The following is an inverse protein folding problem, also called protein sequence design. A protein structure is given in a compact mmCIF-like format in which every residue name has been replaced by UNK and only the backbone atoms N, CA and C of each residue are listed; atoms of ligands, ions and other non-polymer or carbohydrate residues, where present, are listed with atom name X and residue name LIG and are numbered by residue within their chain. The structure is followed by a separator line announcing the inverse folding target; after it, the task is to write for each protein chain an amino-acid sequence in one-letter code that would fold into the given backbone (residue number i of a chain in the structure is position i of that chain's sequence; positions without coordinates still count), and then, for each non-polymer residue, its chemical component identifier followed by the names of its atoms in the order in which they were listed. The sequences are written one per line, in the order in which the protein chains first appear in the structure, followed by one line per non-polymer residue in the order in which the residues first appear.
data_IF_618617572244
#
_entry.id   IF_618617572244
#
_cell.length_a   1.000
_cell.length_b   1.000
_cell.length_c   1.000
_cell.angle_alpha   90.00
_cell.angle_beta   90.00
_cell.angle_gamma   90.00
#
_symmetry.space_group_name_H-M   'P 1'
#
loop_
_entity.id
_entity.type
_entity.pdbx_description
1 polymer ?
#
# COMPACT_ATOMS: atom_id res chain seq x y z
N UNK A 1 7.92 -4.83 -9.33
CA UNK A 1 7.87 -4.29 -10.57
C UNK A 1 7.23 -4.82 -11.62
N UNK A 2 6.92 -4.28 -12.50
CA UNK A 2 6.27 -5.05 -14.12
C UNK A 2 6.46 -3.46 -14.99
N UNK A 3 6.40 -4.26 -16.07
CA UNK A 3 5.97 -3.03 -17.21
C UNK A 3 4.51 -3.24 -17.51
N UNK A 4 4.42 -1.84 -17.91
CA UNK A 4 3.10 -1.33 -18.46
C UNK A 4 3.49 -0.58 -20.06
N UNK A 5 2.71 -1.05 -20.75
CA UNK A 5 2.93 -0.93 -22.37
C UNK A 5 1.37 -0.68 -23.12
N UNK A 6 1.30 0.83 -23.01
CA UNK A 6 0.09 1.18 -23.69
C UNK A 6 0.41 1.61 -25.11
N UNK A 7 -0.80 0.96 -25.77
CA UNK A 7 -1.23 2.32 -27.76
C UNK A 7 -2.34 2.19 -27.94
N UNK A 8 -2.43 3.27 -28.55
CA UNK A 8 -3.28 3.31 -29.35
C UNK A 8 -3.76 2.71 -30.59
N UNK A 9 -2.50 1.88 -31.18
CA UNK A 9 -2.71 1.18 -32.40
C UNK A 9 -3.50 -0.30 -31.76
N UNK A 10 -4.64 -0.32 -32.50
CA UNK A 10 -5.77 -0.97 -32.29
C UNK A 10 -5.21 -2.99 -32.74
N UNK A 11 -3.94 -2.59 -33.81
CA UNK A 11 -3.33 -4.13 -34.49
C UNK A 11 -2.29 -4.22 -33.25
N UNK A 12 -1.48 -3.52 -32.32
CA UNK A 12 -0.40 -3.83 -31.98
C UNK A 12 -0.91 -5.45 -31.35
N UNK A 13 -0.19 -5.85 -30.36
CA UNK A 13 0.11 -7.04 -29.44
C UNK A 13 -0.32 -8.34 -30.40
N UNK A 14 -0.11 -8.01 -31.57
CA UNK A 14 -0.57 -9.48 -32.77
C UNK A 14 1.02 -10.15 -32.77
N UNK A 15 1.99 -10.64 -31.84
CA UNK A 15 3.20 -10.69 -32.17
C UNK A 15 4.47 -10.35 -33.19
N UNK A 16 4.12 -9.14 -33.80
CA UNK A 16 5.33 -8.83 -34.55
C UNK A 16 5.26 -7.41 -33.24
N UNK A 17 6.76 -7.02 -33.52
CA UNK A 17 7.54 -6.27 -32.78
C UNK A 17 6.99 -4.26 -32.78
N UNK A 18 7.26 -4.13 -31.64
CA UNK A 18 6.12 -2.64 -31.50
C UNK A 18 7.40 -1.55 -31.08
N UNK A 19 6.83 -0.52 -31.67
CA UNK A 19 8.01 0.93 -31.25
C UNK A 19 7.44 1.96 -30.30
N UNK A 20 8.21 2.44 -29.64
CA UNK A 20 7.83 2.63 -28.46
C UNK A 20 8.50 4.53 -28.87
N UNK A 21 7.92 5.80 -28.86
CA UNK A 21 8.87 6.94 -28.71
C UNK A 21 9.78 6.69 -27.03
N UNK A 22 10.95 7.04 -27.72
CA UNK A 22 11.94 7.30 -26.37
C UNK A 22 11.46 7.82 -25.47
N UNK A 23 10.68 9.39 -25.68
CA UNK A 23 10.64 10.15 -24.92
C UNK A 23 9.46 9.84 -24.00
N UNK A 24 8.66 8.62 -24.04
CA UNK A 24 7.80 8.34 -23.37
C UNK A 24 7.78 7.05 -22.95
N UNK A 25 9.59 6.49 -23.28
CA UNK A 25 9.51 5.22 -22.54
C UNK A 25 10.08 5.55 -21.90
N UNK A 26 9.86 4.96 -20.58
CA UNK A 26 10.22 5.28 -18.98
C UNK A 26 11.04 6.17 -18.70
N UNK A 27 9.93 7.46 -18.98
CA UNK A 27 10.03 8.74 -18.82
C UNK A 27 8.74 9.25 -18.20
N UNK A 28 7.80 9.16 -18.71
CA UNK A 28 6.18 9.70 -18.37
C UNK A 28 5.98 8.54 -17.47
N UNK A 29 4.78 8.80 -16.55
CA UNK A 29 4.46 7.78 -15.63
C UNK A 29 4.89 6.38 -14.89
N UNK A 30 6.31 7.15 -14.56
CA UNK A 30 7.57 5.84 -13.86
C UNK A 30 7.98 6.89 -13.04
N UNK A 31 8.89 6.52 -11.91
CA UNK A 31 8.97 7.03 -10.64
C UNK A 31 10.31 7.26 -10.79
N UNK A 32 11.05 8.33 -10.87
CA UNK A 32 12.05 9.17 -10.80
C UNK A 32 13.55 7.91 -11.00
N UNK A 33 13.30 7.54 -9.59
CA UNK A 33 14.67 6.72 -9.27
C UNK A 33 14.92 5.74 -10.12
N UNK A 34 13.55 4.66 -10.82
CA UNK A 34 13.47 3.46 -11.52
C UNK A 34 13.81 4.38 -13.07
N UNK A 35 13.50 5.73 -13.77
CA UNK A 35 13.56 6.53 -14.49
C UNK A 35 15.08 6.58 -14.96
N UNK A 36 15.79 7.14 -13.50
CA UNK A 36 17.03 7.37 -13.72
C UNK A 36 17.98 5.96 -13.54
N UNK A 37 17.67 4.83 -13.25
CA UNK A 37 18.31 3.60 -13.16
C UNK A 37 17.82 2.63 -14.48
N UNK A 38 16.98 2.66 -15.18
CA UNK A 38 16.60 1.76 -16.03
C UNK A 38 16.06 2.49 -17.55
N UNK A 39 15.74 3.75 -17.41
CA UNK A 39 15.40 4.36 -19.00
C UNK A 39 16.86 5.10 -19.32
N UNK A 40 18.19 4.25 -19.67
CA UNK A 40 19.20 4.34 -20.18
C UNK A 40 18.70 3.52 -21.41
N UNK A 41 18.30 2.34 -21.27
CA UNK A 41 18.54 0.91 -22.27
C UNK A 41 19.44 0.67 -22.92
N UNK A 42 20.61 0.92 -21.49
CA UNK A 42 22.10 0.26 -21.76
C UNK A 42 21.49 -1.40 -21.42
N UNK A 43 22.63 -2.01 -21.57
CA UNK A 43 22.44 -3.87 -21.78
C UNK A 43 21.96 -3.92 -20.21
N UNK A 44 22.59 -3.30 -19.01
CA UNK A 44 22.17 -3.75 -17.85
C UNK A 44 20.69 -3.74 -17.62
N UNK A 45 19.92 -2.35 -17.98
CA UNK A 45 18.41 -1.83 -17.89
C UNK A 45 17.76 -2.83 -18.71
N UNK A 46 18.39 -2.80 -20.01
CA UNK A 46 17.56 -4.11 -20.93
C UNK A 46 17.48 -5.41 -20.21
N UNK A 47 18.51 -6.36 -19.99
CA UNK A 47 18.72 -7.18 -19.52
C UNK A 47 17.38 -7.37 -17.87
N UNK A 48 17.51 -5.77 -16.91
CA UNK A 48 16.48 -6.16 -16.37
C UNK A 48 14.98 -5.90 -16.79
N UNK A 49 14.77 -5.08 -17.44
CA UNK A 49 13.07 -4.99 -18.04
C UNK A 49 12.60 -6.18 -18.88
N UNK A 50 13.67 -6.99 -19.84
CA UNK A 50 12.98 -7.98 -20.26
C UNK A 50 12.45 -8.76 -19.16
N UNK A 51 13.49 -9.02 -17.67
CA UNK A 51 12.83 -10.21 -16.54
C UNK A 51 11.46 -9.83 -15.72
N UNK A 52 10.80 -8.34 -16.22
CA UNK A 52 9.82 -8.42 -16.08
C UNK A 52 8.54 -8.46 -16.30
N UNK A 53 7.60 -8.82 -15.36
CA UNK A 53 6.13 -8.76 -16.25
C UNK A 53 5.51 -7.99 -16.71
N UNK A 54 5.18 -8.52 -17.66
CA UNK A 54 4.41 -6.92 -18.79
C UNK A 54 3.04 -6.78 -18.82
N UNK A 55 2.31 -6.29 -18.60
CA UNK A 55 0.45 -5.86 -19.38
C UNK A 55 0.91 -5.12 -20.65
N UNK A 56 0.41 -5.63 -21.96
CA UNK A 56 0.44 -4.88 -22.84
C UNK A 56 -1.04 -4.35 -22.69
N UNK A 57 -1.25 -2.83 -22.73
CA UNK A 57 -2.43 -2.84 -22.65
C UNK A 57 -2.88 -1.68 -24.24
N UNK A 58 -3.99 -1.38 -23.96
CA UNK A 58 -4.31 -0.07 -25.20
C UNK A 58 -4.59 0.85 -24.49
N UNK A 59 -4.74 2.10 -25.28
CA UNK A 59 -5.50 3.49 -24.91
C UNK A 59 -6.68 2.97 -24.57
N UNK A 60 -7.93 3.86 -23.41
CA UNK A 60 -8.84 3.67 -22.94
C UNK A 60 -9.59 3.62 -24.61
N UNK A 61 -9.37 5.02 -25.18
CA UNK A 61 -9.97 4.74 -26.29
C UNK A 61 -10.50 3.63 -27.34
N UNK A 62 -9.20 3.17 -27.39
CA UNK A 62 -8.84 1.62 -28.25
C UNK A 62 -10.17 0.16 -27.50
N UNK A 63 -10.06 0.38 -26.11
CA UNK A 63 -11.21 -0.62 -25.39
C UNK A 63 -10.98 -1.67 -25.37
N UNK A 64 -10.10 -2.47 -26.16
CA UNK A 64 -9.47 -3.83 -26.14
C UNK A 64 -8.81 -4.17 -24.84
N UNK A 65 -9.17 -5.28 -24.68
CA UNK A 65 -8.72 -6.12 -23.59
C UNK A 65 -7.05 -6.37 -23.33
N UNK A 66 -6.21 -5.62 -22.58
CA UNK A 66 -5.08 -6.00 -22.17
C UNK A 66 -4.83 -7.57 -22.22
N UNK A 67 -3.36 -7.64 -22.84
CA UNK A 67 -2.44 -8.65 -22.86
C UNK A 67 -1.55 -8.83 -21.74
N UNK A 68 -1.01 -10.08 -22.00
CA UNK A 68 0.17 -10.68 -20.50
C UNK A 68 0.98 -11.13 -21.35
N UNK A 69 2.46 -11.12 -20.96
CA UNK A 69 3.85 -11.54 -21.17
C UNK A 69 5.45 -11.33 -20.73
N UNK A 70 5.98 -11.27 -21.30
CA UNK A 70 7.02 -10.55 -21.52
C UNK A 70 7.80 -9.53 -22.38
N UNK A 71 8.66 -8.91 -22.46
CA UNK A 71 9.79 -8.26 -23.07
C UNK A 71 10.50 -9.05 -22.92
N UNK A 72 11.22 -9.51 -24.64
CA UNK A 72 12.01 -10.17 -25.07
C UNK A 72 13.32 -10.05 -25.46
N UNK A 73 13.11 -8.59 -26.26
CA UNK A 73 14.61 -8.21 -26.61
C UNK A 73 14.18 -6.73 -26.50
N UNK A 74 14.88 -5.73 -26.20
CA UNK A 74 14.54 -4.29 -26.12
C UNK A 74 15.75 -3.20 -27.27
N UNK A 75 15.76 -2.59 -28.19
CA UNK A 75 16.54 -1.88 -29.45
C UNK A 75 16.04 -0.50 -29.53
N UNK A 76 17.55 0.17 -28.77
CA UNK A 76 16.66 1.49 -28.43
C UNK A 76 17.71 2.05 -30.31
N UNK A 77 16.89 2.67 -30.43
CA UNK A 77 17.19 3.64 -31.81
C UNK A 77 17.26 4.96 -31.26
N UNK A 78 18.68 5.27 -31.50
CA UNK A 78 18.79 7.00 -31.03
C UNK A 78 18.64 7.87 -32.16
N UNK A 79 19.09 7.47 -33.46
CA UNK A 79 18.90 8.22 -34.85
C UNK A 79 17.21 8.39 -35.13
N UNK A 80 16.42 7.23 -34.60
CA UNK A 80 14.62 7.55 -34.47
C UNK A 80 14.27 8.17 -33.69
N UNK A 81 14.45 8.40 -32.61
CA UNK A 81 13.89 8.35 -30.63
C UNK A 81 13.28 7.22 -30.18
N UNK A 82 13.24 6.40 -31.14
CA UNK A 82 12.66 5.21 -30.35
C UNK A 82 13.33 4.33 -29.92
N UNK A 83 12.09 3.76 -28.99
CA UNK A 83 12.90 2.08 -28.47
C UNK A 83 12.20 0.92 -29.19
N UNK A 84 12.39 -0.06 -29.75
CA UNK A 84 11.67 -1.44 -30.26
C UNK A 84 11.88 -2.05 -29.54
N UNK A 85 10.71 -2.91 -29.02
CA UNK A 85 10.47 -4.00 -28.15
C UNK A 85 9.63 -5.08 -29.05
N UNK A 86 10.99 -6.26 -28.90
CA UNK A 86 10.31 -7.85 -29.26
C UNK A 86 9.67 -8.28 -27.96
N UNK A 87 8.36 -8.98 -28.05
CA UNK A 87 7.87 -9.58 -26.95
C UNK A 87 6.96 -11.00 -27.34
N UNK A 88 6.88 -11.88 -26.11
CA UNK A 88 6.19 -12.79 -25.97
C UNK A 88 4.87 -12.50 -25.37
N UNK A 89 3.83 -13.44 -25.69
CA UNK A 89 2.41 -13.23 -25.22
C UNK A 89 2.09 -14.72 -24.95
N UNK A 90 1.88 -14.33 -22.85
CA UNK A 90 1.24 -15.39 -22.51
C UNK A 90 -0.01 -15.70 -22.02
N UNK A 91 -0.44 -16.73 -22.89
CA UNK A 91 -2.15 -17.01 -22.57
C UNK A 91 -2.59 -17.51 -21.08
N UNK A 92 -3.10 -16.67 -20.90
CA UNK A 92 -4.18 -17.06 -19.11
C UNK A 92 -5.22 -17.43 -19.76
N UNK A 93 -6.11 -17.99 -18.73
CA UNK A 93 -7.65 -18.60 -18.48
C UNK A 93 -8.00 -18.08 -18.62
N UNK A 94 -8.17 -16.63 -17.77
CA UNK A 94 -8.26 -15.13 -17.30
C UNK A 94 -7.67 -14.29 -17.26
N UNK A 95 -8.14 -12.96 -17.71
CA UNK A 95 -6.97 -11.67 -17.63
C UNK A 95 -8.18 -10.59 -17.63
N UNK A 96 -7.28 -9.55 -17.42
CA UNK A 96 -8.33 -8.09 -17.33
C UNK A 96 -8.98 -7.96 -18.41
N UNK A 97 -10.04 -7.14 -18.28
CA UNK A 97 -10.55 -6.32 -19.66
C UNK A 97 -9.86 -4.39 -19.30
N UNK A 98 -9.82 -3.79 -20.27
CA UNK A 98 -9.84 -2.70 -20.09
C UNK A 98 -10.28 -1.94 -19.06
N UNK A 99 -11.18 -1.51 -18.79
CA UNK A 99 -12.53 -1.35 -17.73
C UNK A 99 -11.43 -1.54 -16.60
N UNK A 100 -11.19 -2.78 -16.04
CA UNK A 100 -10.71 -3.52 -14.87
C UNK A 100 -9.44 -3.04 -14.47
N UNK A 101 -8.45 -3.09 -16.05
CA UNK A 101 -7.40 -2.62 -15.84
C UNK A 101 -7.02 -1.03 -15.30
N UNK A 102 -7.73 -0.31 -15.77
CA UNK A 102 -8.05 1.23 -15.47
C UNK A 102 -8.53 1.49 -13.81
N UNK A 103 -9.80 0.62 -13.86
CA UNK A 103 -10.15 0.54 -12.21
C UNK A 103 -9.49 0.21 -11.14
N UNK A 104 -8.56 -0.65 -11.43
CA UNK A 104 -7.08 -0.72 -10.69
C UNK A 104 -5.98 0.31 -10.41
N UNK A 105 -6.52 1.37 -10.55
CA UNK A 105 -5.30 2.67 -10.75
C UNK A 105 -4.46 2.48 -9.14
N UNK A 106 -5.24 3.11 -8.44
CA UNK A 106 -4.88 2.21 -6.98
C UNK A 106 -4.04 1.75 -6.46
N UNK A 107 -4.51 0.06 -7.14
CA UNK A 107 -3.53 -0.70 -6.87
C UNK A 107 -2.24 -1.12 -7.45
N UNK A 108 -2.33 -0.79 -8.70
CA UNK A 108 -1.49 -0.75 -9.96
C UNK A 108 -0.47 0.88 -9.74
N UNK A 109 -0.72 1.51 -9.04
CA UNK A 109 -0.29 2.73 -9.04
C UNK A 109 -0.32 3.13 -10.79
N UNK A 110 -1.61 2.98 -11.37
CA UNK A 110 -1.94 4.15 -12.54
C UNK A 110 -2.52 4.99 -12.67
N UNK A 111 -1.55 6.29 -13.44
CA UNK A 111 -2.24 7.49 -13.35
C UNK A 111 -3.52 8.13 -14.10
N UNK A 112 -4.24 8.96 -13.82
CA UNK A 112 -5.33 9.45 -14.57
C UNK A 112 -5.52 9.78 -16.35
N UNK A 113 -4.13 9.95 -16.50
CA UNK A 113 -3.43 10.15 -17.96
C UNK A 113 -3.28 9.10 -18.38
N UNK A 114 -2.42 7.85 -17.76
CA UNK A 114 -1.80 7.39 -18.72
C UNK A 114 -2.78 6.00 -19.22
N UNK A 115 -3.75 6.51 -19.24
CA UNK A 115 -5.16 5.74 -20.22
C UNK A 115 -5.32 6.40 -21.90
N UNK A 116 -4.28 7.46 -21.81
CA UNK A 116 -4.63 8.56 -22.59
C UNK A 116 -3.96 8.30 -23.83
N UNK A 117 -2.93 7.64 -23.35
CA UNK A 117 -1.48 8.07 -24.96
C UNK A 117 -0.40 6.72 -24.44
N UNK A 118 0.08 6.47 -25.74
CA UNK A 118 0.81 5.59 -25.99
C UNK A 118 2.45 6.03 -25.38
N UNK A 119 2.50 4.96 -24.56
CA UNK A 119 3.99 4.98 -23.63
C UNK A 119 4.15 4.01 -23.42
N UNK A 120 5.82 3.68 -22.57
CA UNK A 120 6.00 2.53 -21.61
C UNK A 120 6.26 2.93 -19.75
N UNK A 121 5.91 2.54 -19.97
CA UNK A 121 6.15 2.53 -17.86
C UNK A 121 6.55 1.49 -17.05
N UNK A 122 7.56 1.72 -15.92
CA UNK A 122 7.47 0.61 -15.35
C UNK A 122 7.31 0.78 -13.66
N UNK A 123 5.98 0.36 -13.09
CA UNK A 123 5.84 0.09 -11.79
C UNK A 123 5.96 -0.26 -10.97
N UNK A 124 6.38 -0.06 -10.02
CA UNK A 124 6.89 -0.62 -8.83
C UNK A 124 6.05 -0.61 -7.50
N UNK A 125 5.14 -2.33 -8.64
CA UNK A 125 3.52 -2.78 -7.45
C UNK A 125 4.30 -4.49 -8.11
N UNK A 126 3.98 -4.88 -6.69
CA UNK A 126 3.73 -6.55 -7.26
C UNK A 126 2.12 -7.04 -7.99
N UNK A 127 2.66 -7.21 -9.19
CA UNK A 127 1.80 -6.83 -10.07
C UNK A 127 0.92 -8.20 -9.55
N UNK A 128 2.07 -9.82 -9.28
CA UNK A 128 1.04 -11.10 -9.11
C UNK A 128 0.33 -11.11 -7.62
N UNK A 129 0.71 -10.23 -7.10
CA UNK A 129 -0.36 -10.34 -5.39
C UNK A 129 -1.75 -9.35 -5.67
N UNK A 130 -1.32 -7.84 -6.76
CA UNK A 130 -2.93 -7.30 -7.17
C UNK A 130 -3.53 -8.16 -8.26
N UNK A 131 -2.97 -9.09 -8.91
CA UNK A 131 -4.01 -9.74 -9.89
C UNK A 131 -4.56 -11.01 -8.85
N UNK A 132 -3.81 -11.38 -7.91
CA UNK A 132 -4.21 -12.50 -7.39
C UNK A 132 -5.56 -12.10 -6.43
N UNK A 133 -5.81 -10.90 -6.34
CA UNK A 133 -6.65 -10.60 -5.90
C UNK A 133 -8.83 -10.52 -6.19
N UNK A 134 -8.29 -10.47 -8.17
CA UNK A 134 -9.03 -10.45 -8.99
C UNK A 134 -9.23 -12.17 -9.33
N UNK A 135 -8.76 -13.32 -8.66
CA UNK A 135 -8.69 -14.64 -9.49
C UNK A 135 -7.85 -14.68 -10.34
N UNK A 136 -6.84 -14.22 -10.82
CA UNK A 136 -5.53 -13.84 -11.97
C UNK A 136 -4.48 -14.13 -11.33
N UNK A 137 -4.01 -15.52 -12.09
CA UNK A 137 -3.11 -16.19 -11.35
C UNK A 137 -2.13 -15.96 -12.34
N UNK A 138 -0.57 -15.74 -12.06
CA UNK A 138 0.50 -15.31 -13.28
C UNK A 138 1.28 -16.62 -12.74
N UNK A 139 1.73 -17.23 -14.01
CA UNK A 139 2.93 -18.55 -13.70
C UNK A 139 3.48 -18.31 -13.58
N UNK A 140 4.54 -19.36 -12.50
CA UNK A 140 5.39 -19.16 -11.43
C UNK A 140 6.55 -18.83 -12.15
N UNK A 141 6.99 -18.40 -13.28
CA UNK A 141 7.82 -17.74 -13.65
C UNK A 141 7.85 -16.14 -13.14
N UNK A 142 6.79 -15.98 -13.72
CA UNK A 142 6.00 -14.49 -13.22
C UNK A 142 5.67 -13.96 -11.64
N UNK A 143 5.58 -15.00 -11.05
CA UNK A 143 5.62 -15.20 -9.56
C UNK A 143 7.10 -14.79 -9.14
N UNK A 144 6.99 -13.50 -9.21
CA UNK A 144 8.39 -13.04 -9.00
C UNK A 144 9.98 -13.72 -8.95
N UNK A 145 10.24 -13.87 -10.02
CA UNK A 145 11.92 -14.06 -10.23
C UNK A 145 12.52 -13.26 -9.77
N UNK A 146 13.01 -13.11 -8.33
CA UNK A 146 13.98 -11.76 -7.41
C UNK A 146 13.40 -11.32 -6.13
N UNK A 147 12.43 -11.71 -5.97
CA UNK A 147 12.07 -12.46 -4.20
C UNK A 147 11.49 -13.54 -4.46
N UNK A 148 11.99 -14.46 -3.16
CA UNK A 148 11.05 -15.33 -2.53
C UNK A 148 9.66 -14.83 -2.40
N UNK A 149 8.11 -15.53 -2.12
CA UNK A 149 7.04 -15.00 -1.82
C UNK A 149 7.57 -13.84 -0.45
N UNK A 150 7.75 -12.91 -0.57
CA UNK A 150 7.74 -12.10 0.90
C UNK A 150 7.04 -12.40 1.25
N UNK A 151 7.07 -13.41 2.19
CA UNK A 151 6.54 -13.14 3.69
C UNK A 151 6.80 -11.78 4.02
N UNK A 152 5.38 -11.04 3.92
CA UNK A 152 5.01 -9.55 4.04
C UNK A 152 6.34 -8.79 5.27
N UNK A 153 7.33 -8.37 4.82
CA UNK A 153 8.46 -8.57 5.55
C UNK A 153 7.89 -8.33 6.94
N UNK A 154 8.01 -9.44 7.91
CA UNK A 154 6.95 -9.93 8.90
C UNK A 154 7.59 -9.20 10.12
N UNK A 155 7.25 -8.54 10.54
CA UNK A 155 8.04 -7.67 11.96
C UNK A 155 6.87 -8.18 13.06
N UNK A 156 8.38 -8.91 13.68
CA UNK A 156 7.94 -9.96 14.80
C UNK A 156 7.38 -8.74 15.99
N UNK A 157 5.68 -8.74 16.76
CA UNK A 157 5.27 -7.65 16.92
C UNK A 157 5.40 -7.77 18.74
N UNK A 158 6.34 -8.55 18.78
CA UNK A 158 7.04 -8.80 20.19
C UNK A 158 7.92 -7.82 20.42
N UNK A 159 8.63 -7.60 19.61
CA UNK A 159 9.91 -6.90 19.59
C UNK A 159 9.86 -5.59 18.67
N UNK A 160 8.96 -5.50 17.91
CA UNK A 160 8.55 -4.27 16.97
C UNK A 160 8.24 -2.87 17.54
N UNK A 161 8.76 -2.00 16.93
CA UNK A 161 8.53 -0.67 17.41
C UNK A 161 7.23 -0.04 16.33
N UNK A 162 6.19 0.80 16.74
CA UNK A 162 5.47 1.27 15.94
C UNK A 162 5.65 2.70 16.06
N UNK A 163 5.21 3.44 14.82
CA UNK A 163 5.02 4.46 14.64
C UNK A 163 3.24 4.78 15.22
N UNK A 164 2.72 4.26 14.57
CA UNK A 164 1.14 4.44 15.15
C UNK A 164 0.71 2.90 15.79
N UNK A 165 -0.14 3.03 16.74
CA UNK A 165 -1.25 1.92 17.20
C UNK A 165 -2.74 2.62 17.16
N UNK A 166 -3.63 1.59 16.88
CA UNK A 166 -5.15 2.12 16.51
C UNK A 166 -5.32 1.22 17.95
N UNK A 167 -6.48 1.80 18.84
CA UNK A 167 -7.40 1.80 20.03
C UNK A 167 -8.49 1.67 19.97
N UNK A 168 -9.24 1.12 19.53
CA UNK A 168 -10.19 1.07 19.06
C UNK A 168 -11.90 -0.06 19.67
N UNK A 169 -12.78 -0.11 20.04
CA UNK A 169 -14.11 -0.77 20.10
C UNK A 169 -14.06 -1.53 18.66
N UNK A 170 -14.55 -3.25 18.90
CA UNK A 170 -14.53 -3.44 17.26
C UNK A 170 -15.73 -3.12 16.93
N UNK A 171 -16.82 -2.02 17.28
CA UNK A 171 -18.29 -1.93 16.29
C UNK A 171 -17.48 -0.62 15.24
N UNK A 172 -16.24 0.00 15.43
CA UNK A 172 -16.18 1.02 15.23
C UNK A 172 -14.78 0.20 13.90
N UNK A 173 -14.57 -0.69 13.61
CA UNK A 173 -13.85 -1.46 12.71
C UNK A 173 -13.79 -0.71 11.28
N UNK A 174 -14.78 -0.78 10.57
CA UNK A 174 -15.14 -0.13 9.36
C UNK A 174 -14.25 0.82 8.99
N UNK A 175 -13.94 2.14 9.98
CA UNK A 175 -13.52 3.25 10.24
C UNK A 175 -12.54 3.29 10.44
N UNK A 176 -12.05 2.44 11.38
CA UNK A 176 -10.33 2.38 11.59
C UNK A 176 -9.61 1.62 10.58
N UNK A 177 -10.31 0.29 10.18
CA UNK A 177 -9.48 0.00 8.76
C UNK A 177 -9.42 0.84 7.58
N UNK A 178 -9.94 1.59 7.45
CA UNK A 178 -9.95 2.77 6.16
C UNK A 178 -9.03 3.46 6.69
N UNK A 179 -8.96 4.46 8.00
CA UNK A 179 -7.90 4.95 8.36
C UNK A 179 -6.22 4.26 8.51
N UNK A 180 -6.51 3.22 9.16
CA UNK A 180 -4.96 2.66 9.08
C UNK A 180 -4.70 2.41 7.63
N UNK A 181 -5.65 1.81 6.69
CA UNK A 181 -5.22 1.61 5.40
C UNK A 181 -4.40 3.45 4.69
N UNK A 182 -5.10 3.92 4.91
CA UNK A 182 -4.19 5.39 4.57
C UNK A 182 -3.18 5.90 5.29
N UNK A 183 -3.16 5.46 6.83
CA UNK A 183 -1.93 6.22 7.49
C UNK A 183 -0.82 5.05 7.38
N UNK A 184 -1.13 3.89 6.84
CA UNK A 184 -0.49 2.96 6.55
C UNK A 184 0.62 2.92 5.06
N UNK A 185 -0.18 3.85 4.04
CA UNK A 185 0.24 4.21 3.06
C UNK A 185 1.04 5.69 2.83
N UNK A 186 0.93 6.79 4.12
CA UNK A 186 1.44 7.54 4.15
C UNK A 186 2.68 7.42 5.09
N UNK A 187 2.80 6.38 6.46
CA UNK A 187 3.93 6.39 6.98
C UNK A 187 5.00 4.78 6.63
N UNK A 188 4.25 4.04 5.99
CA UNK A 188 4.64 2.51 5.83
C UNK A 188 4.36 1.52 6.05
N UNK A 189 4.55 0.22 5.37
CA UNK A 189 3.92 -0.57 5.57
C UNK A 189 3.88 -1.13 7.22
N UNK A 190 5.31 -0.93 7.63
CA UNK A 190 5.03 -1.79 9.25
C UNK A 190 5.36 -0.41 10.65
N UNK A 191 4.64 0.97 9.76
CA UNK A 191 4.59 1.74 10.86
C UNK A 191 3.22 1.71 11.79
N UNK A 192 2.31 1.30 11.35
CA UNK A 192 1.03 0.99 12.08
C UNK A 192 0.76 -0.43 12.65
N UNK A 193 0.22 -0.12 13.99
CA UNK A 193 -0.16 -1.33 14.63
C UNK A 193 -1.67 -0.78 14.44
N UNK A 194 -2.32 -2.14 13.00
CA UNK A 194 -3.56 -2.57 13.47
C UNK A 194 -3.95 -3.78 13.59
N UNK A 195 -5.11 -4.38 14.41
CA UNK A 195 -5.17 -5.45 14.83
C UNK A 195 -5.43 -7.04 13.70
N UNK A 196 -6.00 -6.60 12.70
CA UNK A 196 -6.48 -7.26 11.73
C UNK A 196 -5.43 -7.43 10.78
N UNK A 197 -3.95 -6.71 10.59
CA UNK A 197 -2.91 -6.97 10.21
C UNK A 197 -2.05 -8.06 10.73
N UNK A 198 -2.31 -8.41 12.14
CA UNK A 198 -1.18 -9.23 12.78
C UNK A 198 -2.03 -10.37 13.52
N UNK A 199 -2.93 -11.08 13.00
CA UNK A 199 -4.11 -11.76 13.31
C UNK A 199 -3.53 -13.28 13.86
N UNK A 200 -2.23 -13.43 13.13
CA UNK A 200 -1.17 -14.39 13.42
C UNK A 200 -0.52 -14.86 14.64
N UNK A 201 0.36 -13.45 14.64
CA UNK A 201 0.75 -12.89 15.96
C UNK A 201 -0.31 -12.85 17.39
N UNK A 202 -1.47 -11.72 17.08
CA UNK A 202 -2.32 -11.92 18.50
C UNK A 202 -2.88 -13.34 18.73
N UNK A 203 -3.08 -14.32 17.90
CA UNK A 203 -3.65 -16.09 17.73
C UNK A 203 -2.81 -16.12 19.26
N UNK A 204 -2.39 -16.10 20.40
CA UNK A 204 -1.64 -16.21 21.56
C UNK A 204 -2.13 -16.14 22.74
N UNK A 205 -1.76 -17.04 24.03
CA UNK A 205 -1.87 -17.01 25.53
C UNK A 205 -1.14 -15.33 25.67
N UNK A 206 -1.80 -14.54 26.44
CA UNK A 206 -1.36 -13.37 27.36
C UNK A 206 -1.11 -12.01 26.40
N UNK A 207 -2.32 -12.06 25.59
CA UNK A 207 -2.81 -11.27 24.35
C UNK A 207 -2.94 -9.68 24.97
N UNK A 208 -3.46 -9.35 26.28
CA UNK A 208 -3.69 -7.93 26.91
C UNK A 208 -1.81 -7.89 27.59
N UNK A 209 -1.19 -8.42 27.85
CA UNK A 209 0.08 -8.29 28.32
C UNK A 209 1.15 -7.31 26.83
N UNK A 210 1.00 -8.16 25.90
CA UNK A 210 1.32 -7.68 24.31
C UNK A 210 0.73 -6.33 23.76
N UNK A 211 -0.58 -6.29 23.69
CA UNK A 211 -1.40 -5.04 23.84
C UNK A 211 -1.01 -4.21 24.94
N UNK A 212 -1.18 -4.04 25.75
CA UNK A 212 -0.65 -3.52 27.09
C UNK A 212 0.78 -2.36 26.73
N UNK A 213 1.79 -3.53 25.81
CA UNK A 213 3.31 -3.27 26.13
C UNK A 213 3.12 -2.74 24.84
N UNK A 214 2.46 -2.93 23.50
CA UNK A 214 2.80 -2.31 22.00
C UNK A 214 2.19 -0.75 22.38
N UNK A 215 1.08 -0.25 23.14
CA UNK A 215 0.32 1.24 23.36
C UNK A 215 1.26 1.48 24.66
N UNK A 216 1.81 1.04 25.58
CA UNK A 216 2.55 1.78 26.56
C UNK A 216 3.77 2.40 26.27
N UNK A 217 4.49 0.96 25.64
CA UNK A 217 5.98 1.41 25.45
C UNK A 217 6.34 1.64 23.72
N UNK A 218 5.79 0.56 23.02
CA UNK A 218 6.03 0.25 21.65
C UNK A 218 5.26 1.02 20.31
N UNK A 219 4.52 1.92 20.80
CA UNK A 219 3.80 2.99 19.98
C UNK A 219 4.66 4.07 20.49
N UNK A 220 5.15 5.19 18.95
CA UNK A 220 5.20 6.58 19.14
C UNK A 220 3.81 7.42 19.57
N UNK A 221 3.23 6.92 19.06
CA UNK A 221 1.68 7.79 18.75
C UNK A 221 0.81 6.76 18.96
N UNK A 222 -0.28 6.67 20.15
CA UNK A 222 -1.32 6.02 20.22
C UNK A 222 -2.58 6.64 20.03
N UNK A 223 -3.30 6.08 19.03
CA UNK A 223 -4.59 6.61 18.60
C UNK A 223 -5.31 5.80 19.13
N UNK A 224 -6.32 6.80 19.76
CA UNK A 224 -7.86 6.07 20.66
C UNK A 224 -8.91 6.00 20.16
N UNK A 225 -9.62 5.37 19.67
CA UNK A 225 -10.98 6.12 19.16
C UNK A 225 -12.22 5.68 19.98
N UNK A 226 -12.59 6.78 21.03
CA UNK A 226 -13.77 6.57 21.76
C UNK A 226 -14.77 7.46 21.72
N UNK A 227 -15.64 6.58 22.23
CA UNK A 227 -17.14 6.78 22.20
C UNK A 227 -17.55 5.97 23.44
N UNK A 228 -19.35 5.97 23.33
CA UNK A 228 -20.26 5.76 24.87
C UNK A 228 -19.83 4.51 25.57
N UNK A 229 -19.40 3.56 24.33
CA UNK A 229 -19.21 2.06 24.68
C UNK A 229 -18.33 1.82 25.23
N UNK A 230 -17.01 2.40 24.91
CA UNK A 230 -16.06 2.61 24.62
C UNK A 230 -14.74 1.09 25.72
N UNK A 231 -15.68 1.44 26.71
CA UNK A 231 -14.95 0.27 28.25
C UNK A 231 -15.73 -0.57 28.44
N UNK A 232 -16.64 -0.47 27.88
CA UNK A 232 -17.68 -1.99 27.93
C UNK A 232 -17.18 -3.07 26.97
N UNK A 233 -16.63 -2.86 25.96
CA UNK A 233 -16.79 -2.97 24.72
C UNK A 233 -15.35 -3.70 24.17
N UNK A 234 -14.58 -2.98 24.59
CA UNK A 234 -12.94 -2.74 23.82
C UNK A 234 -12.21 -4.18 24.72
N UNK A 235 -12.22 -4.31 26.19
CA UNK A 235 -11.86 -5.26 26.86
C UNK A 235 -12.54 -5.44 28.54
N UNK A 236 -13.34 -6.34 28.26
CA UNK A 236 -14.57 -6.71 28.86
C UNK A 236 -13.80 -7.91 30.14
N UNK A 237 -12.54 -8.09 30.02
CA UNK A 237 -11.90 -9.12 30.73
C UNK A 237 -10.21 -8.41 31.05
N UNK A 238 -10.26 -7.30 30.90
CA UNK A 238 -8.71 -6.76 31.58
C UNK A 238 -9.14 -5.61 32.88
N UNK A 239 -7.85 -6.05 33.68
CA UNK A 239 -8.14 -4.84 34.76
C UNK A 239 -8.21 -3.89 34.28
N UNK A 240 -9.32 -2.77 34.68
CA UNK A 240 -9.33 -1.10 34.22
C UNK A 240 -8.09 -0.48 34.42
N UNK A 241 -7.82 -0.58 35.62
CA UNK A 241 -6.40 -0.27 36.46
C UNK A 241 -5.06 -0.64 35.55
N UNK A 242 -4.75 -1.23 34.37
CA UNK A 242 -4.06 -1.75 33.60
C UNK A 242 -3.86 -0.79 32.82
N UNK A 243 -5.43 -0.50 32.09
CA UNK A 243 -5.70 0.08 30.87
C UNK A 243 -5.42 1.05 31.22
N UNK A 244 -5.86 1.95 32.34
CA UNK A 244 -5.61 3.21 32.65
C UNK A 244 -4.07 3.51 33.68
N UNK A 245 -3.43 2.48 33.43
CA UNK A 245 -2.12 2.98 33.89
C UNK A 245 -1.27 2.56 32.03
N UNK A 246 -1.80 2.17 31.03
CA UNK A 246 -0.82 2.31 29.72
C UNK A 246 -1.68 4.07 29.19
N UNK A 247 -2.43 4.17 29.10
CA UNK A 247 -3.11 5.78 28.74
C UNK A 247 -3.08 6.75 29.45
N UNK A 248 -2.15 6.77 30.69
CA UNK A 248 -1.54 7.59 32.00
C UNK A 248 -0.17 7.61 31.38
N UNK A 249 0.78 6.15 31.21
CA UNK A 249 2.05 6.75 30.92
C UNK A 249 2.01 6.99 29.17
N UNK A 250 1.22 6.66 28.64
CA UNK A 250 0.81 7.50 27.23
C UNK A 250 0.82 8.82 27.17
N UNK A 251 -0.21 9.49 27.81
CA UNK A 251 -0.97 10.59 28.30
C UNK A 251 0.30 11.67 28.40
N UNK A 252 1.25 11.06 29.56
CA UNK A 252 2.07 12.12 30.57
C UNK A 252 3.35 12.12 29.39
N UNK A 253 3.52 11.35 28.30
CA UNK A 253 4.32 11.38 27.58
C UNK A 253 3.78 12.35 26.32
N UNK A 254 2.66 13.00 25.82
CA UNK A 254 2.32 13.63 24.97
C UNK A 254 1.49 12.62 23.65
N UNK A 255 1.56 11.19 23.99
CA UNK A 255 1.72 10.30 22.74
C UNK A 255 0.40 9.87 22.80
N UNK A 256 -1.06 10.41 23.10
CA UNK A 256 -2.03 10.07 22.73
C UNK A 256 -3.11 11.27 21.97
N UNK A 257 -3.29 10.88 21.16
CA UNK A 257 -4.28 11.37 20.05
C UNK A 257 -6.01 11.03 20.19
N UNK A 258 -7.21 11.76 20.53
CA UNK A 258 -8.21 10.95 20.65
C UNK A 258 -8.90 11.51 19.42
N UNK A 259 -9.73 10.18 19.04
CA UNK A 259 -10.87 10.48 17.89
C UNK A 259 -12.01 9.78 18.41
N UNK A 260 -12.61 11.01 18.42
CA UNK A 260 -13.99 10.70 18.99
C UNK A 260 -15.48 10.43 17.91
N UNK A 261 -15.82 9.21 18.18
CA UNK A 261 -16.82 8.92 17.57
C UNK A 261 -18.16 8.74 17.32
N UNK A 262 -18.54 9.38 18.79
CA UNK A 262 -19.98 9.62 19.21
C UNK A 262 -19.81 10.69 20.78
N UNK A 263 -21.10 11.00 21.01
CA UNK A 263 -21.02 12.38 21.73
C UNK A 263 -20.96 11.38 23.72
N UNK A 264 -21.01 9.84 23.30
CA UNK A 264 -20.93 9.45 24.55
C UNK A 264 -19.48 9.91 25.57
N UNK A 265 -19.91 9.92 26.87
CA UNK A 265 -18.86 10.18 27.78
C UNK A 265 -17.78 8.97 28.26
N UNK A 266 -16.60 9.23 28.50
CA UNK A 266 -15.84 7.91 28.81
C UNK A 266 -15.05 8.33 29.48
N UNK A 267 -14.89 7.56 31.10
CA UNK A 267 -14.44 7.84 32.18
C UNK A 267 -12.43 8.17 31.98
N UNK A 268 -12.23 8.56 32.33
CA UNK A 268 -10.57 9.39 32.66
C UNK A 268 -10.65 11.00 31.42
N UNK A 269 -11.68 10.63 30.46
CA UNK A 269 -11.18 11.28 29.28
C UNK A 269 -12.17 13.12 29.88
N UNK A 270 -11.41 13.81 29.95
CA UNK A 270 -12.22 15.07 30.17
C UNK A 270 -12.79 16.01 28.86
N UNK A 271 -13.83 17.06 29.00
CA UNK A 271 -14.45 18.28 27.94
C UNK A 271 -13.02 18.83 27.39
N UNK A 272 -12.29 19.22 28.42
CA UNK A 272 -11.29 20.21 27.93
C UNK A 272 -10.18 19.18 27.47
N UNK A 273 -10.07 17.91 26.98
CA UNK A 273 -9.13 17.16 26.00
C UNK A 273 -9.46 17.35 24.58
N UNK A 274 -8.43 17.68 24.21
CA UNK A 274 -8.29 17.97 22.47
C UNK A 274 -8.41 16.31 21.82
N UNK A 275 -9.40 16.21 20.86
CA UNK A 275 -9.82 14.77 19.61
C UNK A 275 -10.29 15.72 18.65
N UNK A 276 -9.99 15.06 17.27
CA UNK A 276 -10.44 14.72 16.28
C UNK A 276 -11.99 14.09 16.55
N UNK A 277 -12.89 14.86 15.82
CA UNK A 277 -14.08 14.52 15.44
C UNK A 277 -14.63 13.44 14.43
N UNK A 278 -14.51 12.29 14.43
CA UNK A 278 -14.31 11.11 13.25
C UNK A 278 -16.14 11.33 12.67
N UNK A 279 -16.95 12.41 12.88
CA UNK A 279 -18.30 12.49 11.59
C UNK A 279 -17.95 14.06 10.99
N UNK A 280 -16.88 14.67 11.60
CA UNK A 280 -16.47 15.66 10.30
C UNK A 280 -15.31 15.35 9.56
N UNK A 281 -14.69 14.49 9.77
CA UNK A 281 -13.61 14.37 8.87
C UNK A 281 -13.45 12.72 7.71
N UNK A 282 -12.87 12.65 6.88
CA UNK A 282 -13.16 11.63 6.16
C UNK A 282 -11.57 10.66 6.26
N UNK A 283 -12.02 9.43 6.53
CA UNK A 283 -10.40 8.26 6.81
C UNK A 283 -9.10 9.06 6.37
N UNK A 284 -8.96 9.28 5.13
CA UNK A 284 -7.92 10.07 4.67
C UNK A 284 -7.27 11.22 5.49
N UNK A 285 -8.68 11.91 5.26
CA UNK A 285 -7.98 13.26 6.65
C UNK A 285 -7.64 12.93 7.88
N UNK A 286 -8.17 11.90 8.66
CA UNK A 286 -8.03 11.49 10.09
C UNK A 286 -6.62 10.69 9.49
N UNK A 287 -6.24 9.86 8.72
CA UNK A 287 -5.12 9.38 8.51
C UNK A 287 -3.40 10.97 8.32
N UNK A 288 -4.27 11.57 7.64
CA UNK A 288 -3.42 13.25 7.92
C UNK A 288 -3.08 13.76 8.95
N UNK A 289 -3.88 13.65 9.72
CA UNK A 289 -3.70 14.40 10.81
C UNK A 289 -2.91 13.44 11.67
N UNK A 290 -3.08 12.47 11.73
CA UNK A 290 -1.88 11.19 12.40
C UNK A 290 -0.77 11.31 12.00
N UNK A 291 -0.48 11.41 10.59
CA UNK A 291 0.90 11.54 10.09
C UNK A 291 1.36 12.77 10.45
N UNK A 292 0.97 14.01 10.58
CA UNK A 292 1.07 15.03 11.10
C UNK A 292 1.45 15.19 12.71
N UNK A 293 1.20 14.35 13.17
CA UNK A 293 1.00 14.22 14.65
C UNK A 293 2.12 13.20 15.09
N UNK A 294 2.41 12.27 14.32
CA UNK A 294 3.84 11.72 14.32
C UNK A 294 4.61 12.07 13.62
N UNK A 295 5.25 13.26 13.17
CA UNK A 295 6.40 14.02 12.83
C UNK A 295 6.78 14.73 14.16
N UNK A 296 6.07 14.98 14.98
CA UNK A 296 6.23 16.16 16.12
C UNK A 296 6.33 15.24 17.09
N UNK A 297 5.88 13.62 16.88
CA UNK A 297 5.74 13.07 18.21
C UNK A 297 7.27 12.49 18.44
N UNK A 298 8.43 12.56 19.64
CA UNK A 298 9.86 11.40 19.65
C UNK A 298 9.55 10.41 18.85
N UNK A 299 10.62 10.22 19.04
CA UNK A 299 10.91 8.68 18.58
C UNK A 299 11.41 7.82 19.27
N UNK A 300 10.74 6.22 19.68
CA UNK A 300 10.89 5.60 20.47
C UNK A 300 13.10 5.76 20.83
N UNK A 301 13.63 5.67 21.74
CA UNK A 301 14.73 4.72 21.96
C UNK A 301 14.93 3.59 21.65
N UNK A 302 15.28 2.54 21.25
CA UNK A 302 15.36 1.45 21.14
C UNK A 302 16.09 0.76 22.37
N UNK A 303 14.89 0.13 23.65
CA UNK A 303 15.77 -0.12 24.73
C UNK A 303 16.84 -1.66 24.42
#
# INVERSE_FOLDING_TARGET
MFNLLVTADENDWDGQATTFPLSRSLREYTDAAITERLGSFDSASSAELTRLPTIFAYEQSVGKAPKFGRITEISKRSNRLEVRIDYELVNLPKFLTNDELWKMGAELDLGSWEASRTHWAVKDVNLARELASKGIILPPQFASQGHPPTVPVRVDITNHCFDVAFSFPGEYRDLVEAVAKEATALLGTHACFYDMNYQAQLARPGLDLLLQDIYARRSRLLVVFIGADYQRKMWPNIEWNAIRAVMTAAREKGRIMFVRMDEGAVEGIFPQNGYIDASRFSPAQIAAFISERVEFTPRLNPV
#
